data_IF_203231730555
#
_entry.id   IF_203231730555
#
_cell.length_a   1.000
_cell.length_b   1.000
_cell.length_c   1.000
_cell.angle_alpha   90.00
_cell.angle_beta   90.00
_cell.angle_gamma   90.00
#
_symmetry.space_group_name_H-M   'P 1'
#
loop_
_entity.id
_entity.type
_entity.pdbx_description
1 polymer ?
#
# COMPACT_ATOMS: atom_id res chain seq x y z
N UNK A 1 3.43 -7.88 3.64
CA UNK A 1 3.86 -7.07 4.37
C UNK A 1 2.64 -7.19 5.38
N UNK A 2 2.30 -7.88 6.37
CA UNK A 2 1.99 -8.77 7.79
C UNK A 2 3.32 -9.45 8.01
N UNK A 3 3.77 -10.01 7.39
CA UNK A 3 5.09 -10.67 7.70
C UNK A 3 6.15 -10.15 8.07
N UNK A 4 6.03 -9.03 7.84
CA UNK A 4 7.55 -8.20 8.09
C UNK A 4 6.90 -7.28 9.12
N UNK A 5 5.28 -7.29 10.05
CA UNK A 5 5.18 -6.62 11.26
C UNK A 5 4.18 -5.50 10.83
N UNK A 6 3.74 -5.12 10.08
CA UNK A 6 2.94 -4.17 9.81
C UNK A 6 1.36 -5.08 9.82
N UNK A 7 0.26 -3.76 10.53
CA UNK A 7 -0.90 -4.36 10.67
C UNK A 7 -1.54 -3.74 9.33
N UNK A 8 -2.47 -4.40 8.18
CA UNK A 8 -2.80 -4.07 7.11
C UNK A 8 -4.38 -4.07 6.92
N UNK A 9 -5.38 -3.18 6.55
CA UNK A 9 -6.28 -2.78 6.75
C UNK A 9 -6.88 -2.82 5.51
N UNK A 10 -7.35 -4.25 5.37
CA UNK A 10 -8.01 -3.86 3.58
C UNK A 10 -9.16 -3.17 3.92
N UNK A 11 -9.49 -2.38 2.68
CA UNK A 11 -10.21 -1.22 2.00
C UNK A 11 -10.99 -1.86 0.76
N UNK A 12 -12.12 -2.73 0.27
CA UNK A 12 -12.59 -2.97 -1.18
C UNK A 12 -14.09 -3.26 -0.41
N UNK A 13 -15.03 -2.78 -0.80
CA UNK A 13 -16.67 -2.88 -0.77
C UNK A 13 -17.18 -4.56 -1.77
N UNK A 14 -16.47 -4.96 -2.20
CA UNK A 14 -16.46 -6.72 -2.68
C UNK A 14 -16.01 -7.48 -2.18
N UNK A 15 -16.07 -7.54 -0.63
CA UNK A 15 -15.18 -8.06 0.26
C UNK A 15 -15.48 -7.93 1.98
N UNK A 16 -15.37 -8.74 2.32
CA UNK A 16 -15.62 -8.92 3.98
C UNK A 16 -14.25 -9.14 4.85
N UNK A 17 -13.49 -9.26 4.31
CA UNK A 17 -12.21 -10.14 4.60
C UNK A 17 -11.28 -10.66 3.58
N UNK A 18 -10.16 -10.30 4.12
CA UNK A 18 -8.83 -10.05 3.14
C UNK A 18 -7.80 -10.71 4.44
N UNK A 19 -7.03 -11.88 3.60
CA UNK A 19 -6.14 -12.98 4.54
C UNK A 19 -6.25 -12.26 6.03
N UNK A 20 -7.34 -12.62 6.46
CA UNK A 20 -8.01 -12.92 7.74
C UNK A 20 -7.86 -11.52 8.44
N UNK A 21 -7.80 -10.84 7.60
CA UNK A 21 -8.41 -9.45 8.34
C UNK A 21 -9.39 -9.09 8.05
N UNK A 22 -10.37 -8.26 8.74
CA UNK A 22 -11.51 -7.68 8.48
C UNK A 22 -11.40 -6.08 7.28
N UNK A 23 -12.23 -6.29 6.14
CA UNK A 23 -12.30 -5.48 4.87
C UNK A 23 -13.66 -4.89 5.32
N UNK A 24 -12.73 -3.51 5.42
CA UNK A 24 -13.78 -2.34 5.22
C UNK A 24 -14.24 -1.51 3.78
N UNK A 25 -15.50 -1.35 3.47
CA UNK A 25 -15.91 -0.82 2.47
C UNK A 25 -15.69 0.39 1.85
N UNK A 26 -15.09 1.27 2.85
CA UNK A 26 -14.31 2.77 2.50
C UNK A 26 -13.23 2.75 3.73
N UNK A 27 -12.17 4.07 3.71
CA UNK A 27 -11.38 4.48 4.75
C UNK A 27 -12.43 5.37 5.78
N UNK A 28 -13.58 5.88 5.52
CA UNK A 28 -14.14 6.11 6.51
C UNK A 28 -15.15 5.28 7.60
N UNK A 29 -14.76 3.86 7.11
CA UNK A 29 -15.86 2.73 7.60
C UNK A 29 -14.36 2.08 8.72
N UNK A 30 -13.57 2.65 8.46
CA UNK A 30 -12.35 2.10 10.03
C UNK A 30 -12.52 2.74 11.29
N UNK A 31 -12.84 1.93 12.22
CA UNK A 31 -13.10 2.39 13.78
C UNK A 31 -11.94 3.62 13.94
N UNK A 32 -12.55 4.72 13.96
CA UNK A 32 -11.99 6.13 14.65
C UNK A 32 -10.49 6.07 15.40
N UNK A 33 -10.92 4.70 16.76
CA UNK A 33 -10.17 3.50 17.63
C UNK A 33 -8.51 3.57 16.88
N UNK A 34 -8.50 2.89 15.36
CA UNK A 34 -7.75 2.51 14.74
C UNK A 34 -6.79 3.38 13.78
N UNK A 35 -5.67 3.87 14.05
CA UNK A 35 -4.65 4.76 13.80
C UNK A 35 -4.44 4.49 12.08
N UNK A 36 -5.20 5.11 11.30
CA UNK A 36 -4.02 4.87 9.75
C UNK A 36 -3.16 5.62 10.08
N UNK A 37 -1.91 5.05 9.55
CA UNK A 37 -0.56 5.68 9.32
C UNK A 37 -0.50 5.67 7.42
N UNK A 38 -0.69 5.22 6.65
CA UNK A 38 -0.43 4.89 5.34
C UNK A 38 -1.30 4.47 4.42
N UNK A 39 -1.90 5.23 3.59
CA UNK A 39 -2.79 4.66 2.60
C UNK A 39 -1.83 4.54 1.16
N UNK A 40 -2.26 3.09 1.16
CA UNK A 40 -1.46 1.97 0.24
C UNK A 40 -2.86 2.10 -1.07
N UNK A 41 -2.69 2.98 -1.89
CA UNK A 41 -3.78 2.58 -3.50
C UNK A 41 -3.30 1.99 -4.37
N UNK A 42 -4.08 0.48 -4.40
CA UNK A 42 -3.91 0.18 -5.46
C UNK A 42 -5.28 -0.26 -6.61
N UNK A 43 -5.88 1.35 -6.59
CA UNK A 43 -6.77 1.09 -7.45
C UNK A 43 -6.45 2.04 -8.74
N UNK A 44 -7.32 1.91 -10.04
CA UNK A 44 -6.71 2.75 -10.94
C UNK A 44 -6.55 4.42 -10.92
N UNK A 45 -5.72 4.75 -11.83
CA UNK A 45 -4.98 6.23 -11.56
C UNK A 45 -6.43 7.23 -11.36
N UNK A 46 -7.31 6.66 -12.45
CA UNK A 46 -8.72 8.10 -12.16
C UNK A 46 -9.77 8.00 -11.03
N UNK A 47 -9.38 6.69 -9.70
CA UNK A 47 -9.50 6.75 -8.82
C UNK A 47 -8.92 7.20 -7.87
N UNK A 48 -7.85 7.69 -7.76
CA UNK A 48 -6.78 8.10 -6.90
C UNK A 48 -7.28 9.19 -6.11
N UNK A 49 -8.13 10.18 -6.91
CA UNK A 49 -8.19 11.35 -6.51
C UNK A 49 -9.30 11.12 -5.08
N UNK A 50 -10.25 10.53 -4.97
CA UNK A 50 -11.26 9.63 -4.48
C UNK A 50 -10.52 9.83 -3.28
N UNK A 51 -9.53 8.59 -3.15
CA UNK A 51 -8.79 7.97 -2.33
C UNK A 51 -8.11 9.09 -1.87
N UNK A 52 -7.48 10.00 -2.22
CA UNK A 52 -6.74 11.31 -1.41
C UNK A 52 -7.67 12.21 -0.74
N UNK A 53 -8.57 12.62 -0.88
CA UNK A 53 -9.89 13.27 -0.08
C UNK A 53 -10.40 12.60 0.77
N UNK A 54 -10.04 10.94 0.78
CA UNK A 54 -10.31 9.80 2.11
C UNK A 54 -9.45 10.18 2.94
N UNK A 55 -8.02 9.56 2.35
CA UNK A 55 -7.06 9.61 3.08
C UNK A 55 -6.67 11.07 4.16
N UNK A 56 -7.02 11.81 3.31
CA UNK A 56 -6.87 13.24 4.05
C UNK A 56 -7.89 13.22 5.22
N UNK A 57 -9.51 13.43 4.82
CA UNK A 57 -10.43 12.72 6.08
C UNK A 57 -9.77 12.09 6.99
N UNK A 58 -9.81 11.01 6.90
CA UNK A 58 -9.09 10.61 8.00
C UNK A 58 -8.23 10.53 8.88
N UNK A 59 -7.56 11.71 8.71
CA UNK A 59 -5.97 12.25 8.93
C UNK A 59 -4.81 10.76 9.03
N UNK A 60 -4.91 10.31 7.86
CA UNK A 60 -3.42 9.42 7.59
C UNK A 60 -2.74 10.50 7.07
N UNK A 61 -1.04 9.86 8.17
CA UNK A 61 -0.19 10.85 7.17
C UNK A 61 0.58 10.77 6.12
N UNK A 62 0.23 9.82 5.65
CA UNK A 62 0.89 9.43 4.06
C UNK A 62 0.19 8.70 2.83
N UNK A 63 -0.06 9.20 1.92
CA UNK A 63 -0.34 8.57 0.32
C UNK A 63 0.44 7.87 -0.51
N UNK A 64 -0.07 6.46 -0.28
CA UNK A 64 1.14 5.87 -1.09
C UNK A 64 0.49 5.91 -2.34
N UNK A 65 1.02 5.94 -3.95
CA UNK A 65 -0.08 5.25 -4.75
C UNK A 65 1.39 4.46 -5.09
N UNK A 66 0.71 3.13 -5.54
CA UNK A 66 1.35 1.90 -6.46
C UNK A 66 2.01 2.32 -7.25
N UNK A 67 2.82 1.49 -7.96
CA UNK A 67 3.90 1.52 -9.11
C UNK A 67 2.28 1.22 -10.60
N UNK A 68 2.71 2.35 -11.00
CA UNK A 68 1.29 2.44 -12.11
C UNK A 68 0.27 3.36 -11.80
N UNK A 69 -0.03 3.40 -10.64
CA UNK A 69 -1.60 4.72 -9.75
C UNK A 69 -0.52 6.10 -10.04
N UNK A 70 -0.43 6.89 -10.75
CA UNK A 70 0.32 8.14 -11.37
C UNK A 70 -1.36 9.05 -11.80
N UNK A 71 -0.92 10.20 -10.60
CA UNK A 71 -2.50 10.83 -10.44
C UNK A 71 -1.76 12.19 -10.01
N UNK A 72 -1.61 13.71 -10.66
CA UNK A 72 -1.48 14.48 -9.95
C UNK A 72 -2.23 15.12 -9.61
N UNK A 73 -3.68 15.42 -9.70
CA UNK A 73 -4.65 15.63 -9.04
C UNK A 73 -4.65 14.82 -7.72
N UNK A 74 -4.91 13.52 -7.08
CA UNK A 74 -4.59 13.26 -6.28
C UNK A 74 -3.44 13.46 -5.19
N UNK A 75 -2.22 13.67 -6.18
CA UNK A 75 -1.14 14.17 -5.01
C UNK A 75 -0.85 15.29 -4.77
N UNK A 76 -2.06 16.31 -4.96
CA UNK A 76 -2.28 17.70 -4.86
C UNK A 76 -3.51 18.04 -3.47
N UNK A 77 -4.17 17.10 -4.23
CA UNK A 77 -5.67 16.72 -2.78
C UNK A 77 -4.49 16.49 -1.60
N UNK A 78 -3.31 15.64 -1.74
CA UNK A 78 -2.68 14.94 -0.19
C UNK A 78 -2.39 15.99 0.15
N UNK A 79 -1.02 16.48 -0.73
CA UNK A 79 0.09 17.65 -0.34
C UNK A 79 -0.82 19.30 0.53
N UNK A 80 -2.17 19.26 -0.23
CA UNK A 80 -3.06 20.39 0.53
C UNK A 80 -3.53 20.36 1.60
N UNK A 81 -4.17 18.77 1.32
CA UNK A 81 -4.12 18.07 2.70
C UNK A 81 -3.09 17.94 4.23
N UNK A 82 -1.74 18.26 3.71
CA UNK A 82 -0.65 18.06 4.47
C UNK A 82 -0.48 16.34 5.25
N UNK A 83 -0.95 15.55 3.78
CA UNK A 83 0.01 14.41 3.97
C UNK A 83 0.94 14.13 3.02
N UNK A 84 2.45 13.59 3.40
CA UNK A 84 3.26 13.20 2.48
C UNK A 84 2.85 12.44 1.31
N UNK A 85 3.05 12.57 0.08
CA UNK A 85 3.30 11.88 -0.86
C UNK A 85 3.83 10.93 -1.88
N UNK A 86 4.26 9.51 -1.97
CA UNK A 86 4.21 8.69 -2.65
C UNK A 86 3.59 8.26 -3.95
N UNK A 87 4.93 8.44 -5.05
CA UNK A 87 3.95 7.85 -6.12
C UNK A 87 4.87 7.48 -7.03
N UNK A 88 4.14 5.96 -7.39
CA UNK A 88 5.59 4.93 -8.30
C UNK A 88 6.50 4.64 -7.53
N UNK A 89 5.36 3.89 -6.49
CA UNK A 89 6.40 3.30 -5.75
C UNK A 89 5.70 1.53 -5.56
N UNK A 90 6.73 1.02 -5.16
CA UNK A 90 5.45 -0.05 -4.70
C UNK A 90 6.03 -0.49 -2.78
N UNK A 91 5.42 -0.50 -2.05
CA UNK A 91 5.98 -0.55 -0.72
C UNK A 91 6.42 -1.60 -0.30
N UNK A 92 6.54 -2.80 -0.98
CA UNK A 92 6.93 -4.17 -0.63
C UNK A 92 8.80 -4.24 -1.34
N UNK A 93 8.47 -3.65 -2.52
CA UNK A 93 9.81 -3.15 -3.02
C UNK A 93 10.95 -2.59 -2.23
N UNK A 94 10.09 -1.00 -1.72
CA UNK A 94 10.71 0.13 -1.26
C UNK A 94 11.22 -0.52 0.12
N UNK A 95 10.37 -0.96 0.77
CA UNK A 95 10.90 -2.07 2.36
C UNK A 95 12.03 -2.83 2.04
N UNK A 96 12.06 -3.67 1.05
CA UNK A 96 13.11 -4.50 0.61
C UNK A 96 14.24 -3.81 0.08
N UNK A 97 14.02 -2.81 -0.75
CA UNK A 97 15.28 -1.78 -0.85
C UNK A 97 16.04 -1.29 0.07
N UNK A 98 15.10 -0.73 1.22
CA UNK A 98 15.59 -0.12 2.44
C UNK A 98 16.02 -0.81 3.48
N UNK A 99 15.67 -2.01 3.60
CA UNK A 99 15.36 -2.71 5.05
C UNK A 99 15.44 -3.75 4.80
N UNK A 100 15.85 -4.16 3.77
CA UNK A 100 16.34 -5.80 3.03
C UNK A 100 14.85 -6.64 2.70
N UNK A 101 15.83 -8.41 2.51
CA UNK A 101 14.65 -8.82 2.02
C UNK A 101 14.24 -8.88 1.14
N UNK A 102 14.38 -8.51 0.25
CA UNK A 102 14.10 -9.11 -1.78
C UNK A 102 14.68 -9.92 -2.13
N UNK A 103 16.02 -10.43 -1.41
CA UNK A 103 16.42 -11.66 -1.76
C UNK A 103 15.48 -12.55 -1.21
N UNK A 104 14.82 -12.86 -0.24
CA UNK A 104 13.35 -14.03 -0.01
C UNK A 104 12.49 -14.10 -1.26
N UNK A 105 12.60 -12.99 -1.80
CA UNK A 105 11.14 -12.96 -2.98
C UNK A 105 12.07 -12.86 -4.25
N UNK A 106 13.02 -13.51 -3.86
CA UNK A 106 14.03 -13.60 -5.94
C UNK A 106 14.50 -12.59 -6.65
N UNK A 107 14.24 -11.35 -6.07
CA UNK A 107 14.84 -10.59 -6.18
C UNK A 107 15.82 -9.88 -5.64
N UNK A 108 16.93 -9.19 -7.12
CA UNK A 108 18.65 -8.54 -6.43
C UNK A 108 19.06 -10.06 -5.52
N UNK A 109 19.04 -11.24 -5.78
CA UNK A 109 19.31 -12.30 -4.97
C UNK A 109 21.20 -12.58 -5.64
N UNK A 110 21.40 -11.62 -6.53
CA UNK A 110 22.93 -12.05 -7.21
C UNK A 110 23.30 -13.55 -8.09
N UNK A 111 21.85 -14.52 -8.08
CA UNK A 111 22.15 -15.53 -8.59
C UNK A 111 21.46 -15.47 -9.44
N UNK A 112 21.75 -15.73 -10.78
CA UNK A 112 20.61 -16.16 -12.05
C UNK A 112 21.04 -18.11 -11.98
N UNK A 113 19.61 -18.32 -12.23
CA UNK A 113 19.49 -19.43 -12.33
C UNK A 113 18.45 -20.12 -13.03
N UNK A 114 18.24 -20.82 -13.75
CA UNK A 114 17.16 -21.51 -14.40
C UNK A 114 16.16 -22.22 -13.57
N UNK A 115 16.47 -22.12 -12.16
CA UNK A 115 16.01 -23.32 -11.68
C UNK A 115 14.89 -22.27 -10.59
N UNK A 116 13.45 -22.77 -10.74
CA UNK A 116 12.53 -22.10 -9.93
C UNK A 116 12.90 -22.27 -8.46
N UNK A 117 12.94 -20.79 -7.34
CA UNK A 117 13.49 -21.35 -6.10
C UNK A 117 12.76 -21.89 -5.46
N UNK A 118 13.32 -22.96 -4.58
CA UNK A 118 11.90 -23.73 -3.76
C UNK A 118 11.45 -23.25 -2.28
N UNK A 119 12.23 -22.11 -2.03
CA UNK A 119 11.41 -21.28 -0.70
C UNK A 119 11.21 -20.25 -0.92
N UNK A 120 10.63 -20.00 -2.40
CA UNK A 120 9.73 -18.75 -2.72
C UNK A 120 8.37 -19.70 -1.80
N UNK A 121 7.21 -19.00 -1.09
CA UNK A 121 6.23 -19.07 -0.58
C UNK A 121 5.08 -18.91 -1.41
N UNK A 122 5.13 -19.09 -2.38
CA UNK A 122 4.28 -18.94 -3.28
C UNK A 122 3.55 -20.26 -3.88
#
# INVERSE_FOLDING_TARGET
>A
MQDHGYRIIPVNPNYEEILGETCYPSLEDIPEDIRVDIVDVFQKPEAAPAAAKSAVAIGAKVLWLQIGVINEEAKAIAEEGGLEVVVDRCVKIEHGRLLGGLNLFGVTTKVISAKRPRWLVY
#
